data_IF_653829142688
#
_entry.id   IF_653829142688
#
_cell.length_a   1.000
_cell.length_b   1.000
_cell.length_c   1.000
_cell.angle_alpha   90.00
_cell.angle_beta   90.00
_cell.angle_gamma   90.00
#
_symmetry.space_group_name_H-M   'P 1'
#
loop_
_entity.id
_entity.type
_entity.pdbx_description
1 polymer ?
#
# COMPACT_ATOMS: atom_id res chain seq x y z
N UNK A 1 -11.81 9.46 -7.06
CA UNK A 1 -10.90 10.03 -8.50
C UNK A 1 -9.30 9.58 -8.34
N UNK A 2 -8.98 9.21 -9.58
CA UNK A 2 -7.49 9.07 -9.56
C UNK A 2 -7.33 10.24 -10.40
N UNK A 3 -5.93 10.47 -10.08
CA UNK A 3 -5.22 11.70 -10.93
C UNK A 3 -4.01 10.99 -12.00
N UNK A 4 -4.57 11.41 -13.20
CA UNK A 4 -3.85 11.30 -14.53
C UNK A 4 -2.42 11.75 -14.03
N UNK A 5 -1.56 11.14 -13.48
CA UNK A 5 0.20 11.61 -13.54
C UNK A 5 0.85 10.20 -13.40
N UNK A 6 2.31 10.45 -14.12
CA UNK A 6 3.33 9.55 -13.85
C UNK A 6 3.73 9.18 -12.65
N UNK A 7 3.37 7.96 -12.15
CA UNK A 7 3.40 7.95 -10.46
C UNK A 7 4.15 7.29 -10.30
N UNK A 8 5.23 7.28 -9.15
CA UNK A 8 6.39 6.34 -8.76
C UNK A 8 5.74 6.16 -7.47
N UNK A 9 5.54 4.66 -7.01
CA UNK A 9 5.07 4.61 -6.00
C UNK A 9 6.36 4.16 -5.31
N UNK A 10 6.59 4.80 -3.69
CA UNK A 10 7.50 4.50 -3.06
C UNK A 10 7.48 2.74 -2.00
N UNK A 11 8.81 2.61 -1.70
CA UNK A 11 8.29 1.79 -0.06
C UNK A 11 7.61 2.14 0.54
N UNK A 12 7.18 1.48 2.08
CA UNK A 12 6.46 2.13 2.97
C UNK A 12 7.22 0.96 4.14
N UNK A 13 8.39 1.38 4.72
CA UNK A 13 9.38 0.75 5.62
C UNK A 13 9.96 1.89 6.89
N UNK A 14 8.98 1.21 8.26
CA UNK A 14 9.74 1.85 9.28
C UNK A 14 8.92 3.43 9.34
N UNK A 15 7.64 3.74 8.93
CA UNK A 15 6.53 4.77 9.11
C UNK A 15 6.81 5.81 7.96
N UNK A 16 8.19 5.87 7.22
CA UNK A 16 8.11 6.79 5.97
C UNK A 16 8.10 5.88 4.62
N UNK A 17 8.30 6.65 3.80
CA UNK A 17 8.00 6.73 2.38
C UNK A 17 9.50 6.42 1.63
N UNK A 18 10.31 5.56 2.37
CA UNK A 18 11.73 5.69 0.81
C UNK A 18 11.45 5.07 -0.17
N UNK A 19 12.10 5.19 -1.45
CA UNK A 19 12.35 4.82 -2.46
C UNK A 19 12.96 3.53 -2.35
N UNK A 20 13.49 2.54 -3.37
CA UNK A 20 14.28 1.55 -3.83
C UNK A 20 15.84 2.35 -2.81
N UNK A 21 16.59 1.51 -2.31
CA UNK A 21 18.10 1.73 -2.15
C UNK A 21 18.55 1.68 -3.61
N UNK A 22 17.98 0.80 -4.41
CA UNK A 22 18.71 0.40 -6.22
C UNK A 22 18.73 1.53 -6.58
N UNK A 23 17.25 2.53 -6.51
CA UNK A 23 16.87 3.38 -7.19
C UNK A 23 16.10 2.87 -8.72
N UNK A 24 16.25 1.40 -8.78
CA UNK A 24 14.96 1.36 -9.97
C UNK A 24 13.53 1.40 -9.46
N UNK A 25 13.19 0.88 -10.40
CA UNK A 25 11.50 1.02 -11.10
C UNK A 25 11.06 0.26 -11.72
N UNK A 26 9.71 -0.57 -11.75
CA UNK A 26 9.36 -1.33 -13.06
C UNK A 26 8.45 -0.58 -13.73
N UNK A 27 7.28 -0.38 -14.86
CA UNK A 27 6.30 0.12 -15.35
C UNK A 27 5.36 -1.16 -15.12
N UNK A 28 4.29 -0.66 -14.86
CA UNK A 28 2.90 -1.23 -14.66
C UNK A 28 2.33 -1.07 -15.22
N UNK A 29 1.24 -1.95 -16.36
CA UNK A 29 0.29 -1.42 -17.71
C UNK A 29 -1.08 -1.84 -17.12
N UNK A 30 -2.15 -0.83 -17.52
CA UNK A 30 -3.52 -1.03 -16.89
C UNK A 30 -4.13 -2.31 -17.93
N UNK A 31 -5.03 -2.73 -17.79
CA UNK A 31 -5.57 -4.04 -18.96
C UNK A 31 -5.30 -3.62 -20.33
N UNK A 32 -5.76 -2.56 -20.79
CA UNK A 32 -5.46 -1.92 -22.03
C UNK A 32 -4.24 -1.56 -22.38
N UNK A 33 -2.86 -1.41 -21.69
CA UNK A 33 -1.90 -1.55 -21.94
C UNK A 33 -1.54 -0.22 -21.69
N UNK A 34 -2.06 0.84 -21.15
CA UNK A 34 -1.71 1.84 -21.11
C UNK A 34 -0.82 2.24 -19.56
N UNK A 35 -0.04 2.94 -19.95
CA UNK A 35 0.61 2.94 -18.74
C UNK A 35 -0.17 3.30 -16.81
N UNK A 36 0.03 3.07 -16.38
CA UNK A 36 -0.41 2.91 -14.88
C UNK A 36 0.29 3.78 -14.00
N UNK A 37 1.28 3.33 -13.48
CA UNK A 37 2.68 3.74 -12.65
C UNK A 37 4.34 2.92 -13.09
N UNK A 38 4.76 3.35 -11.64
CA UNK A 38 6.02 2.92 -11.89
C UNK A 38 6.03 2.71 -9.88
N UNK A 39 6.44 1.69 -9.86
CA UNK A 39 6.60 1.02 -8.33
C UNK A 39 8.21 0.70 -7.96
N UNK A 40 8.45 1.09 -7.27
CA UNK A 40 10.04 1.01 -6.95
C UNK A 40 9.72 -0.77 -6.94
N UNK A 41 11.48 -1.05 -7.94
CA UNK A 41 11.92 -2.46 -7.76
C UNK A 41 12.59 -2.63 -6.56
N UNK A 42 12.07 -3.15 -5.60
CA UNK A 42 12.57 -3.38 -4.03
C UNK A 42 14.05 -4.57 -4.30
N UNK A 43 15.01 -4.18 -3.50
CA UNK A 43 15.93 -4.75 -3.46
C UNK A 43 16.05 -5.92 -2.30
N UNK A 44 17.23 -6.78 -2.11
CA UNK A 44 17.26 -7.74 -0.80
C UNK A 44 18.03 -6.40 0.51
N UNK A 45 18.58 -5.67 0.06
CA UNK A 45 18.79 -4.76 0.87
C UNK A 45 17.57 -4.27 1.53
N UNK A 46 16.71 -3.19 0.68
CA UNK A 46 15.26 -2.79 1.31
C UNK A 46 14.54 -3.97 1.65
N UNK A 47 14.59 -5.31 1.75
CA UNK A 47 13.92 -6.41 2.22
C UNK A 47 14.64 -6.76 3.51
N UNK A 48 15.67 -6.62 3.79
CA UNK A 48 16.42 -6.60 4.92
C UNK A 48 15.96 -5.80 5.96
N UNK A 49 16.42 -4.33 5.48
CA UNK A 49 15.18 -3.34 6.50
C UNK A 49 14.39 -3.11 6.69
N UNK A 50 12.92 -3.54 5.73
CA UNK A 50 12.14 -3.93 6.17
C UNK A 50 11.27 -4.79 7.21
N UNK A 51 12.28 -6.11 7.33
CA UNK A 51 12.33 -6.89 7.99
C UNK A 51 12.78 -6.39 9.72
N UNK A 52 14.27 -5.53 9.68
CA UNK A 52 14.71 -5.22 10.98
C UNK A 52 13.89 -4.12 11.08
N UNK A 53 13.30 -3.39 10.86
CA UNK A 53 11.95 -2.27 11.21
C UNK A 53 10.93 -3.23 11.65
N UNK A 54 10.37 -4.10 11.06
CA UNK A 54 9.43 -4.70 12.06
C UNK A 54 9.88 -5.41 13.31
N UNK A 55 10.88 -6.22 13.20
CA UNK A 55 11.01 -6.68 14.06
C UNK A 55 11.35 -5.83 15.42
N UNK A 56 12.03 -4.91 15.05
CA UNK A 56 12.52 -3.78 16.36
C UNK A 56 10.74 -3.50 16.49
N UNK A 57 9.89 -3.39 16.11
CA UNK A 57 8.65 -2.70 16.45
C UNK A 57 7.75 -3.83 17.08
N UNK A 58 8.71 -5.07 16.81
CA UNK A 58 6.90 -5.72 17.08
C UNK A 58 6.77 -5.74 19.02
N UNK A 59 8.39 -5.85 19.53
CA UNK A 59 8.13 -5.75 21.17
C UNK A 59 6.83 -5.11 21.71
N UNK A 60 7.34 -3.75 21.15
CA UNK A 60 6.13 -2.02 21.48
C UNK A 60 4.76 -2.98 21.42
N UNK A 61 4.29 -3.59 20.08
CA UNK A 61 2.84 -4.06 19.47
C UNK A 61 2.76 -5.16 19.99
N UNK A 62 3.58 -6.16 20.48
CA UNK A 62 2.80 -7.22 21.09
C UNK A 62 2.44 -6.63 22.73
N UNK A 63 2.75 -5.99 23.20
CA UNK A 63 3.17 -5.62 24.66
C UNK A 63 2.25 -4.52 25.13
N UNK A 64 1.66 -3.91 23.85
CA UNK A 64 0.49 -2.93 23.63
C UNK A 64 -0.63 -4.38 24.14
N UNK A 65 -2.00 -3.42 25.10
CA UNK A 65 -2.81 -3.89 25.79
C UNK A 65 -3.66 -4.52 24.11
N UNK A 66 -4.56 -5.32 23.93
CA UNK A 66 -5.37 -6.16 22.58
C UNK A 66 -6.55 -4.67 22.80
N UNK A 67 -6.97 -3.59 24.14
CA UNK A 67 -7.78 -2.53 23.89
C UNK A 67 -7.27 -1.18 22.92
N UNK A 68 -5.97 -1.58 23.14
CA UNK A 68 -4.67 -0.65 22.66
C UNK A 68 -4.53 -1.15 21.18
N UNK A 69 -4.32 -1.91 20.58
CA UNK A 69 -4.13 -2.49 19.29
C UNK A 69 -5.65 -2.26 18.60
N UNK A 70 -6.35 -2.70 19.31
CA UNK A 70 -7.98 -2.40 18.81
C UNK A 70 -8.46 -1.69 18.20
N UNK A 71 -8.00 -0.11 19.17
CA UNK A 71 -8.12 1.14 19.13
C UNK A 71 -7.34 1.82 18.20
N UNK A 72 -6.25 1.19 17.26
CA UNK A 72 -5.38 1.34 16.25
C UNK A 72 -5.97 0.73 14.79
N UNK A 73 -6.33 -0.77 15.17
CA UNK A 73 -7.46 -0.96 14.28
C UNK A 73 -8.70 -0.55 13.70
N UNK A 74 -9.22 -0.42 14.70
CA UNK A 74 -10.33 0.23 14.21
C UNK A 74 -10.32 1.64 13.51
N UNK A 75 -9.29 2.46 14.05
CA UNK A 75 -9.21 3.74 13.19
C UNK A 75 -8.50 3.37 11.90
N UNK A 76 -7.41 2.21 11.48
CA UNK A 76 -7.48 1.95 10.28
C UNK A 76 -8.58 1.80 9.23
N UNK A 77 -9.70 0.85 9.78
CA UNK A 77 -10.78 1.13 9.20
C UNK A 77 -11.76 2.06 8.86
N UNK A 78 -11.75 2.98 9.70
CA UNK A 78 -12.54 3.93 9.42
C UNK A 78 -11.97 4.70 8.50
N UNK A 79 -10.72 5.09 8.25
CA UNK A 79 -10.18 6.06 7.24
C UNK A 79 -9.93 5.15 6.10
N UNK A 80 -10.28 3.60 5.83
CA UNK A 80 -10.62 3.05 4.76
C UNK A 80 -12.00 2.92 4.49
N UNK A 81 -12.60 3.18 5.31
CA UNK A 81 -13.78 3.47 4.79
C UNK A 81 -14.10 4.71 4.29
N UNK A 82 -13.97 5.96 5.17
CA UNK A 82 -14.20 7.10 4.22
C UNK A 82 -13.02 7.44 2.66
N UNK A 83 -12.35 6.56 3.17
CA UNK A 83 -11.41 6.08 1.13
C UNK A 83 -11.64 5.13 0.51
N UNK A 84 -13.32 4.26 0.90
CA UNK A 84 -13.82 3.61 -0.04
C UNK A 84 -13.39 3.77 -1.80
N UNK A 85 -13.91 4.86 -2.04
CA UNK A 85 -14.15 5.20 -3.33
C UNK A 85 -12.47 5.15 -4.01
N UNK A 86 -11.70 5.47 -3.81
CA UNK A 86 -10.47 5.97 -3.58
C UNK A 86 -9.75 4.35 -3.91
N UNK A 87 -10.10 3.49 -2.88
CA UNK A 87 -10.00 2.28 -3.25
C UNK A 87 -10.18 1.48 -4.11
N UNK A 88 -11.61 1.26 -4.53
CA UNK A 88 -12.47 1.04 -5.69
C UNK A 88 -12.05 1.47 -6.70
N UNK A 89 -11.50 2.80 -6.81
CA UNK A 89 -10.87 2.68 -8.40
C UNK A 89 -9.43 2.74 -8.79
N UNK A 90 -8.92 2.37 -7.68
CA UNK A 90 -7.55 1.73 -7.93
C UNK A 90 -7.45 0.25 -8.07
N UNK A 91 -8.38 -0.67 -7.58
CA UNK A 91 -8.65 -1.79 -8.04
C UNK A 91 -9.10 -1.87 -9.53
N UNK A 92 -10.11 -1.07 -9.49
CA UNK A 92 -10.29 -1.25 -11.18
C UNK A 92 -9.48 -0.77 -12.29
N UNK A 93 -8.38 0.48 -11.90
CA UNK A 93 -7.25 0.47 -12.43
C UNK A 93 -6.19 -0.36 -12.74
N UNK A 94 -5.83 -1.61 -11.71
CA UNK A 94 -4.83 -2.05 -11.61
C UNK A 94 -5.52 -3.79 -12.19
N UNK A 95 -6.67 -3.89 -12.05
CA UNK A 95 -7.47 -5.41 -12.52
C UNK A 95 -8.23 -5.74 -13.34
N UNK A 96 -8.72 -4.24 -13.60
CA UNK A 96 -9.56 -4.06 -14.56
C UNK A 96 -11.10 -4.72 -14.30
N UNK A 97 -11.12 -4.66 -12.97
CA UNK A 97 -12.53 -5.22 -12.08
C UNK A 97 -13.57 -4.65 -12.77
N UNK A 98 -14.87 -5.37 -12.30
CA UNK A 98 -15.90 -4.30 -12.42
C UNK A 98 -16.07 -3.39 -11.28
N UNK A 99 -17.38 -2.30 -11.17
CA UNK A 99 -17.11 -1.58 -9.89
C UNK A 99 -18.14 -2.70 -8.73
N UNK A 100 -18.75 -3.41 -9.10
CA UNK A 100 -19.28 -4.35 -8.06
C UNK A 100 -18.27 -5.34 -7.36
N UNK A 101 -17.09 -5.85 -8.34
CA UNK A 101 -16.30 -6.76 -7.66
C UNK A 101 -15.36 -5.99 -6.51
N UNK A 102 -14.78 -4.48 -7.74
CA UNK A 102 -14.10 -3.37 -6.80
C UNK A 102 -14.88 -3.35 -5.29
N UNK A 103 -15.71 -3.13 -4.99
CA UNK A 103 -16.87 -2.45 -4.31
C UNK A 103 -16.23 -4.04 -2.97
N UNK A 104 -17.03 -4.86 -3.86
CA UNK A 104 -16.95 -5.92 -2.44
C UNK A 104 -15.37 -6.41 -2.19
N UNK A 105 -14.58 -6.50 -2.72
CA UNK A 105 -13.00 -6.40 -2.55
C UNK A 105 -12.32 -5.34 -0.93
N UNK A 106 -13.63 -3.90 -1.14
CA UNK A 106 -13.28 -3.10 0.05
C UNK A 106 -13.82 -3.21 0.78
N UNK A 107 -15.23 -3.94 0.80
CA UNK A 107 -15.79 -4.35 2.06
C UNK A 107 -15.17 -5.62 2.81
#
# INVERSE_FOLDING_TARGET
MRIDVMKTYKLFINGSFPRSESGRVYEIKDSKGNFLANPCLGSRKDLRESVVAARTAHHGWSSASAFNRGQILYRVAEIMQGRADQFVAEIIAQEGATPASAKAQVQ
#
